data_IF_748311441233
#
_entry.id   IF_748311441233
#
_cell.length_a   1.000
_cell.length_b   1.000
_cell.length_c   1.000
_cell.angle_alpha   90.00
_cell.angle_beta   90.00
_cell.angle_gamma   90.00
#
_symmetry.space_group_name_H-M   'P 1'
#
loop_
_entity.id
_entity.type
_entity.pdbx_description
1 polymer ?
#
# COMPACT_ATOMS: atom_id res chain seq x y z
N UNK A 1 -14.53 -46.44 -47.84
CA UNK A 1 -13.78 -46.28 -46.54
C UNK A 1 -13.05 -44.96 -46.86
N UNK A 2 -12.47 -44.25 -47.72
CA UNK A 2 -12.10 -42.99 -47.07
C UNK A 2 -12.87 -41.74 -46.89
N UNK A 3 -14.19 -41.49 -47.77
CA UNK A 3 -15.44 -40.71 -47.22
C UNK A 3 -15.77 -40.77 -45.67
N UNK A 4 -15.65 -42.22 -45.18
CA UNK A 4 -16.22 -42.33 -43.96
C UNK A 4 -15.18 -41.99 -42.65
N UNK A 5 -13.42 -42.39 -43.19
CA UNK A 5 -12.60 -41.48 -42.35
C UNK A 5 -12.29 -39.95 -42.38
N UNK A 6 -12.63 -39.58 -43.49
CA UNK A 6 -12.95 -37.77 -43.87
C UNK A 6 -13.86 -37.51 -42.34
N UNK A 7 -14.97 -37.82 -42.64
CA UNK A 7 -16.42 -37.70 -42.07
C UNK A 7 -16.18 -37.69 -40.03
N UNK A 8 -15.43 -39.09 -40.04
CA UNK A 8 -15.13 -38.93 -38.45
C UNK A 8 -14.01 -38.07 -38.51
N UNK A 9 -12.90 -37.77 -39.09
CA UNK A 9 -12.21 -36.50 -38.75
C UNK A 9 -12.25 -35.25 -38.33
N UNK A 10 -13.39 -34.60 -39.49
CA UNK A 10 -14.21 -33.50 -39.26
C UNK A 10 -15.22 -33.72 -38.02
N UNK A 11 -15.95 -34.78 -37.44
CA UNK A 11 -16.56 -34.95 -36.41
C UNK A 11 -15.60 -34.45 -35.25
N UNK A 12 -14.30 -35.32 -35.28
CA UNK A 12 -13.17 -35.44 -34.50
C UNK A 12 -13.01 -33.59 -33.96
N UNK A 13 -12.31 -33.21 -35.50
CA UNK A 13 -12.00 -31.54 -35.13
C UNK A 13 -12.64 -30.46 -34.65
N UNK A 14 -14.23 -31.20 -35.23
CA UNK A 14 -15.15 -29.77 -34.93
C UNK A 14 -15.45 -30.37 -33.34
N UNK A 15 -15.38 -31.65 -32.65
CA UNK A 15 -15.54 -31.16 -31.07
C UNK A 15 -14.62 -30.90 -30.08
N UNK A 16 -13.28 -30.74 -30.88
CA UNK A 16 -12.06 -30.45 -30.56
C UNK A 16 -11.90 -29.20 -30.03
N UNK A 17 -12.12 -28.59 -31.77
CA UNK A 17 -12.48 -27.06 -32.06
C UNK A 17 -13.44 -26.51 -30.64
N UNK A 18 -14.82 -27.22 -30.30
CA UNK A 18 -15.66 -26.55 -29.30
C UNK A 18 -15.07 -26.92 -27.96
N UNK A 19 -14.62 -27.87 -27.50
CA UNK A 19 -13.59 -28.02 -26.38
C UNK A 19 -12.80 -27.27 -25.74
N UNK A 20 -11.86 -26.68 -27.39
CA UNK A 20 -11.22 -25.54 -27.06
C UNK A 20 -11.76 -24.13 -26.89
N UNK A 21 -12.51 -23.89 -27.45
CA UNK A 21 -13.60 -22.53 -27.25
C UNK A 21 -14.02 -22.41 -25.88
N UNK A 22 -14.75 -23.78 -25.68
CA UNK A 22 -15.06 -23.52 -24.10
C UNK A 22 -14.08 -23.71 -22.89
N UNK A 23 -13.01 -24.34 -22.94
CA UNK A 23 -11.96 -23.95 -22.35
C UNK A 23 -11.41 -22.56 -21.96
N UNK A 24 -11.47 -21.92 -23.54
CA UNK A 24 -10.66 -20.41 -23.60
C UNK A 24 -12.15 -19.71 -22.95
N UNK A 25 -13.26 -19.81 -22.55
CA UNK A 25 -14.14 -19.21 -22.18
C UNK A 25 -14.39 -19.09 -20.73
N UNK A 26 -13.57 -20.38 -20.25
CA UNK A 26 -14.01 -20.92 -18.67
C UNK A 26 -12.68 -20.41 -18.17
N UNK A 27 -11.64 -20.46 -19.22
CA UNK A 27 -10.24 -19.43 -18.60
C UNK A 27 -9.95 -17.85 -18.43
N UNK A 28 -11.22 -17.13 -19.45
CA UNK A 28 -11.12 -16.11 -19.19
C UNK A 28 -12.27 -15.59 -18.02
N UNK A 29 -13.59 -16.54 -18.19
CA UNK A 29 -14.09 -15.84 -16.90
C UNK A 29 -13.21 -16.17 -15.48
N UNK A 30 -12.34 -17.56 -15.43
CA UNK A 30 -11.83 -17.58 -14.18
C UNK A 30 -11.25 -16.07 -14.02
N UNK A 31 -10.24 -15.60 -14.84
CA UNK A 31 -9.47 -14.56 -14.99
C UNK A 31 -9.91 -13.41 -14.73
N UNK A 32 -11.12 -13.00 -15.12
CA UNK A 32 -12.12 -12.28 -14.44
C UNK A 32 -12.29 -11.64 -13.36
N UNK A 33 -13.05 -13.48 -12.76
CA UNK A 33 -13.17 -13.48 -11.20
C UNK A 33 -12.00 -12.88 -10.59
N UNK A 34 -10.48 -13.63 -10.58
CA UNK A 34 -9.60 -13.52 -10.24
C UNK A 34 -9.24 -12.09 -9.84
N UNK A 35 -9.28 -11.33 -11.09
CA UNK A 35 -8.52 -10.29 -11.54
C UNK A 35 -9.80 -9.05 -10.46
N UNK A 36 -10.76 -9.17 -10.70
CA UNK A 36 -12.30 -8.56 -9.51
C UNK A 36 -11.75 -9.29 -8.01
N UNK A 37 -11.75 -10.38 -7.68
CA UNK A 37 -11.21 -10.54 -6.45
C UNK A 37 -9.69 -10.37 -5.85
N UNK A 38 -8.79 -9.72 -6.48
CA UNK A 38 -8.12 -9.08 -6.17
C UNK A 38 -7.85 -7.71 -6.22
N UNK A 39 -8.78 -7.07 -6.85
CA UNK A 39 -8.64 -5.53 -7.02
C UNK A 39 -9.68 -5.25 -5.39
N UNK A 40 -10.53 -6.38 -5.02
CA UNK A 40 -11.13 -6.25 -3.91
C UNK A 40 -10.00 -6.14 -2.54
N UNK A 41 -9.57 -6.97 -2.56
CA UNK A 41 -8.37 -7.16 -1.70
C UNK A 41 -7.45 -6.38 -1.61
N UNK A 42 -7.05 -5.55 -2.73
CA UNK A 42 -6.35 -4.77 -2.47
C UNK A 42 -6.61 -3.32 -2.50
N UNK A 43 -8.06 -3.32 -2.52
CA UNK A 43 -8.92 -2.24 -1.66
C UNK A 43 -9.21 -1.78 -0.47
N UNK A 44 -9.50 -3.26 -0.02
CA UNK A 44 -9.07 -3.44 1.36
C UNK A 44 -7.55 -3.10 2.06
N UNK A 45 -7.15 -3.55 1.77
CA UNK A 45 -5.20 -3.46 2.05
C UNK A 45 -4.77 -2.20 1.89
N UNK A 46 -5.15 -0.95 0.68
CA UNK A 46 -4.78 -0.31 0.76
C UNK A 46 -5.69 1.11 1.70
N UNK A 47 -6.54 0.87 2.07
CA UNK A 47 -7.39 1.44 2.82
C UNK A 47 -6.96 1.70 4.33
N UNK A 48 -7.19 0.18 4.70
CA UNK A 48 -6.23 -0.97 5.98
C UNK A 48 -4.94 -0.07 6.22
N UNK A 49 -4.08 0.14 4.94
CA UNK A 49 -2.73 0.70 5.43
C UNK A 49 -2.70 2.47 5.29
N UNK A 50 -3.80 2.63 4.67
CA UNK A 50 -3.82 4.55 4.61
C UNK A 50 -4.42 4.83 6.56
N UNK A 51 -5.47 4.21 6.76
CA UNK A 51 -5.54 4.27 8.38
C UNK A 51 -4.35 3.82 9.01
N UNK A 52 -3.42 2.78 9.18
CA UNK A 52 -3.08 2.60 9.91
C UNK A 52 -1.37 3.84 10.26
N UNK A 53 -1.49 4.43 9.01
CA UNK A 53 -0.65 5.79 8.68
C UNK A 53 -1.03 6.62 9.47
N UNK A 54 -2.34 6.94 9.16
CA UNK A 54 -3.43 7.97 9.98
C UNK A 54 -3.51 7.71 11.40
N UNK A 55 -3.31 7.02 11.97
CA UNK A 55 -3.20 6.82 13.50
C UNK A 55 -1.79 6.69 14.05
N UNK A 56 -0.94 6.46 13.05
CA UNK A 56 0.38 6.69 13.33
C UNK A 56 0.67 8.22 13.33
N UNK A 57 0.46 8.78 12.81
CA UNK A 57 0.57 9.81 12.59
C UNK A 57 -0.31 10.97 13.43
N UNK A 58 -1.08 10.78 13.74
CA UNK A 58 -1.80 11.03 15.05
C UNK A 58 -1.54 11.07 16.35
N UNK A 59 -0.68 9.44 16.64
CA UNK A 59 0.14 9.58 17.43
C UNK A 59 1.37 10.43 17.98
N UNK A 60 1.90 10.60 16.72
CA UNK A 60 3.11 12.03 16.91
C UNK A 60 2.15 12.62 16.88
N UNK A 61 1.17 13.76 16.28
CA UNK A 61 0.58 14.88 17.08
C UNK A 61 0.34 15.33 18.24
N UNK A 62 -0.26 14.24 19.17
CA UNK A 62 -0.63 14.37 19.63
C UNK A 62 0.47 14.26 20.91
N UNK A 63 1.46 13.11 21.00
CA UNK A 63 2.76 13.59 21.48
C UNK A 63 3.56 14.91 21.48
N UNK A 64 3.63 15.54 20.58
CA UNK A 64 3.94 17.16 20.02
C UNK A 64 3.40 17.86 20.81
N UNK A 65 1.85 17.86 20.90
CA UNK A 65 0.97 18.67 21.85
C UNK A 65 1.00 18.62 23.03
N UNK A 66 2.05 17.42 23.99
CA UNK A 66 2.10 17.40 25.05
C UNK A 66 3.29 18.25 25.28
N UNK A 67 2.94 19.13 26.86
CA UNK A 67 4.45 19.65 27.27
C UNK A 67 5.17 19.15 27.94
N UNK A 68 5.07 17.97 28.41
CA UNK A 68 5.77 16.83 29.17
C UNK A 68 6.47 16.21 28.40
N UNK A 69 5.90 15.89 27.13
CA UNK A 69 6.33 15.11 26.33
C UNK A 69 8.00 15.96 25.45
N UNK A 70 7.53 17.05 25.38
CA UNK A 70 8.41 17.77 24.70
C UNK A 70 9.62 18.27 25.68
N UNK A 71 9.40 18.60 27.07
CA UNK A 71 10.33 18.34 28.21
C UNK A 71 11.44 17.41 27.65
N UNK A 72 10.71 15.70 27.95
CA UNK A 72 11.79 14.89 27.33
C UNK A 72 13.62 15.26 27.50
N UNK A 73 14.50 14.44 27.32
CA UNK A 73 15.68 14.60 26.29
C UNK A 73 15.41 14.04 25.27
N UNK A 74 15.86 14.67 24.22
CA UNK A 74 15.64 14.19 22.94
C UNK A 74 15.40 12.83 22.53
N UNK A 75 16.49 12.02 22.75
CA UNK A 75 16.72 10.84 22.34
C UNK A 75 15.75 9.88 22.79
N UNK A 76 15.07 10.47 23.83
CA UNK A 76 14.12 9.25 24.41
C UNK A 76 12.67 9.90 24.40
N UNK A 77 12.46 11.22 23.64
CA UNK A 77 11.34 12.15 23.00
C UNK A 77 11.29 11.23 21.58
N UNK A 78 12.40 11.09 20.95
CA UNK A 78 12.10 10.59 19.92
C UNK A 78 11.24 8.56 19.75
N UNK A 79 12.15 8.03 20.81
CA UNK A 79 11.93 7.09 21.00
C UNK A 79 10.03 6.96 21.75
N UNK A 80 9.80 7.97 22.03
CA UNK A 80 8.47 7.58 23.02
C UNK A 80 7.62 7.77 21.54
N UNK A 81 7.80 9.07 20.94
CA UNK A 81 6.93 9.76 20.29
C UNK A 81 6.84 8.71 18.76
N UNK A 82 7.62 7.82 18.73
CA UNK A 82 7.93 7.38 17.28
C UNK A 82 7.75 5.21 17.79
N UNK A 83 7.73 5.39 18.88
CA UNK A 83 7.27 3.94 19.48
C UNK A 83 6.38 3.20 19.17
N UNK A 84 5.06 3.79 18.80
CA UNK A 84 3.77 3.65 18.56
C UNK A 84 3.81 3.57 17.23
N UNK A 85 4.84 4.26 16.31
CA UNK A 85 4.60 4.08 14.58
C UNK A 85 5.30 3.18 14.28
N UNK A 86 6.37 2.36 15.17
CA UNK A 86 7.34 1.14 15.39
C UNK A 86 6.12 0.32 14.15
N UNK A 87 4.76 0.09 14.52
CA UNK A 87 3.76 -1.06 13.90
C UNK A 87 4.02 -0.62 12.27
N UNK A 88 4.28 0.61 12.11
CA UNK A 88 4.16 1.18 9.98
C UNK A 88 6.05 0.92 9.94
N UNK A 89 5.76 -0.72 9.96
CA UNK A 89 7.31 -1.16 8.83
C UNK A 89 7.49 -0.84 7.79
N UNK A 90 6.70 0.12 6.89
CA UNK A 90 6.85 0.94 5.37
C UNK A 90 6.80 2.11 5.51
N UNK A 91 6.22 2.71 6.70
CA UNK A 91 6.72 4.27 6.63
C UNK A 91 8.01 4.75 7.07
N UNK A 92 8.01 5.63 5.71
CA UNK A 92 9.86 6.20 5.64
C UNK A 92 10.33 6.76 6.83
N UNK A 93 11.06 8.07 6.61
CA UNK A 93 11.19 8.47 8.00
C UNK A 93 9.83 9.85 8.80
N UNK A 94 9.43 9.42 9.79
CA UNK A 94 8.40 10.60 10.05
C UNK A 94 9.42 11.91 10.63
N UNK A 95 8.72 12.51 10.25
CA UNK A 95 9.10 14.30 10.09
C UNK A 95 8.10 14.97 10.95
N UNK A 96 8.48 15.58 11.72
CA UNK A 96 7.73 17.22 12.44
C UNK A 96 8.54 18.01 12.07
N UNK A 97 7.79 19.23 11.54
CA UNK A 97 8.18 20.62 11.21
C UNK A 97 7.51 21.92 11.82
N UNK A 98 8.30 22.47 12.26
CA UNK A 98 7.96 24.28 12.61
C UNK A 98 7.08 24.60 11.21
N UNK A 99 6.54 25.69 11.99
CA UNK A 99 5.97 26.57 10.55
C UNK A 99 6.11 27.57 9.78
N UNK A 100 7.86 27.25 9.58
CA UNK A 100 8.21 27.61 8.55
C UNK A 100 8.59 26.72 7.18
N UNK A 101 9.03 25.46 7.67
CA UNK A 101 8.81 24.25 7.31
C UNK A 101 9.77 23.83 7.65
N UNK A 102 10.85 23.70 8.48
CA UNK A 102 12.06 23.23 8.84
C UNK A 102 12.19 22.17 9.84
N UNK A 103 12.24 20.60 9.65
CA UNK A 103 12.87 19.65 10.76
C UNK A 103 12.74 19.82 11.96
N UNK A 104 12.41 19.69 12.66
CA UNK A 104 12.57 20.16 14.47
C UNK A 104 12.50 18.77 14.96
N UNK A 105 12.02 17.78 14.24
CA UNK A 105 11.81 15.88 14.85
C UNK A 105 12.06 15.28 14.25
N UNK A 106 12.94 14.27 14.13
CA UNK A 106 12.85 13.37 13.05
C UNK A 106 13.04 12.12 13.18
N UNK A 107 12.22 11.04 12.47
CA UNK A 107 12.05 9.10 13.46
C UNK A 107 13.44 8.75 13.48
N UNK A 108 14.14 9.19 12.38
CA UNK A 108 15.66 8.55 12.43
C UNK A 108 16.90 9.14 12.40
N UNK A 109 16.71 10.36 13.51
CA UNK A 109 17.95 11.23 13.13
C UNK A 109 18.14 11.78 14.81
N UNK A 110 18.47 11.58 15.40
CA UNK A 110 18.87 12.75 16.83
C UNK A 110 20.24 13.69 16.65
N UNK A 111 20.89 14.54 16.22
CA UNK A 111 19.64 15.31 16.24
C UNK A 111 19.14 15.19 14.73
N UNK A 112 18.09 16.31 14.29
CA UNK A 112 16.99 16.16 13.21
C UNK A 112 17.79 16.12 12.01
N UNK A 113 17.83 15.81 10.89
CA UNK A 113 18.61 16.29 9.56
C UNK A 113 18.05 17.40 9.24
N UNK A 114 18.95 18.53 9.05
CA UNK A 114 18.82 19.72 7.86
C UNK A 114 17.69 19.48 6.82
N UNK A 115 16.48 19.65 6.67
CA UNK A 115 15.82 19.32 5.70
C UNK A 115 14.33 20.51 6.20
N UNK A 116 14.48 21.09 4.83
CA UNK A 116 13.25 22.28 4.76
C UNK A 116 12.16 21.82 3.56
N UNK A 117 11.13 21.71 4.19
CA UNK A 117 9.62 21.23 3.78
C UNK A 117 9.06 22.04 3.42
N UNK A 118 8.61 23.90 3.43
CA UNK A 118 7.92 24.46 3.04
C UNK A 118 7.76 25.08 1.81
N UNK A 119 8.84 24.56 0.90
CA UNK A 119 8.29 24.56 -0.17
C UNK A 119 6.87 23.42 -1.08
N UNK A 120 7.39 22.58 -0.08
CA UNK A 120 6.34 21.34 -0.44
C UNK A 120 4.97 21.93 -1.01
N UNK A 121 4.44 21.08 -2.26
CA UNK A 121 2.58 21.00 -2.06
C UNK A 121 2.43 20.41 -0.74
N UNK A 122 2.72 19.72 -0.22
CA UNK A 122 1.88 18.65 0.57
C UNK A 122 1.78 19.59 2.21
N UNK A 123 2.77 20.85 2.13
CA UNK A 123 3.21 21.69 3.59
C UNK A 123 2.57 23.23 3.27
N UNK A 124 2.06 23.47 1.19
CA UNK A 124 1.11 24.27 1.48
C UNK A 124 0.06 24.67 1.68
N UNK A 125 -0.74 23.33 1.58
CA UNK A 125 -2.20 23.25 1.59
C UNK A 125 -2.85 23.35 3.12
#
# INVERSE_FOLDING_TARGET
>A
MIIGASALSLVLAALTALSLWEMRSDALARARDAADNLALILQRDIARNIEVYDLSLQAVIDGVRDPAMLALPPNVRQLVLFDRSTNAQDLGSLLVTDKAGDVVIDSHSVPPRHIYLGDRDYFLV
#
